data_IF_911516154383
#
_entry.id   IF_911516154383
#
_cell.length_a   1.000
_cell.length_b   1.000
_cell.length_c   1.000
_cell.angle_alpha   90.00
_cell.angle_beta   90.00
_cell.angle_gamma   90.00
#
_symmetry.space_group_name_H-M   'P 1'
#
loop_
_entity.id
_entity.type
_entity.pdbx_description
1 polymer ?
#
# COMPACT_ATOMS: atom_id res chain seq x y z
N UNK A 1 -6.68 -8.16 -11.08
CA UNK A 1 -7.38 -9.09 -11.39
C UNK A 1 -7.92 -9.54 -10.25
N UNK A 2 -7.50 -9.68 -8.88
CA UNK A 2 -7.79 -10.11 -7.48
C UNK A 2 -8.59 -8.52 -6.98
N UNK A 3 -8.68 -7.60 -7.44
CA UNK A 3 -9.39 -6.34 -7.34
C UNK A 3 -10.94 -6.41 -8.02
N UNK A 4 -10.50 -7.18 -9.36
CA UNK A 4 -11.96 -7.32 -10.25
C UNK A 4 -13.18 -8.05 -9.80
N UNK A 5 -11.97 -9.21 -8.88
CA UNK A 5 -12.44 -10.03 -8.37
C UNK A 5 -13.71 -10.08 -6.88
N UNK A 6 -12.86 -9.43 -5.94
CA UNK A 6 -13.28 -8.69 -5.00
C UNK A 6 -15.14 -7.75 -5.38
N UNK A 7 -14.39 -6.87 -6.17
CA UNK A 7 -15.49 -5.37 -6.88
C UNK A 7 -16.75 -6.51 -7.43
N UNK A 8 -16.68 -7.82 -8.19
CA UNK A 8 -17.61 -8.35 -8.39
C UNK A 8 -18.33 -9.15 -7.33
N UNK A 9 -17.51 -9.82 -6.36
CA UNK A 9 -18.62 -10.71 -5.47
C UNK A 9 -18.93 -9.81 -4.39
N UNK A 10 -18.98 -8.58 -4.14
CA UNK A 10 -19.42 -7.20 -3.60
C UNK A 10 -20.52 -7.06 -4.10
N UNK A 11 -20.67 -6.71 -5.40
CA UNK A 11 -21.57 -6.08 -6.19
C UNK A 11 -22.37 -7.51 -6.24
N UNK A 12 -22.26 -8.58 -6.36
CA UNK A 12 -22.99 -10.24 -5.80
C UNK A 12 -24.01 -10.12 -4.41
N UNK A 13 -23.51 -9.17 -3.32
CA UNK A 13 -24.01 -9.17 -2.15
C UNK A 13 -22.72 -9.66 -1.52
N UNK A 14 -21.72 -10.30 -1.93
CA UNK A 14 -20.65 -11.42 -1.00
C UNK A 14 -19.64 -10.03 -0.28
N UNK A 15 -19.89 -9.98 1.45
CA UNK A 15 -18.95 -8.88 1.48
C UNK A 15 -17.79 -9.58 2.26
N UNK A 16 -18.12 -10.95 1.93
CA UNK A 16 -16.28 -11.85 2.25
C UNK A 16 -15.65 -11.43 1.43
N UNK A 17 -14.61 -10.33 1.02
CA UNK A 17 -13.91 -9.97 0.57
C UNK A 17 -12.66 -9.25 0.63
N UNK A 18 -11.26 -9.59 0.15
CA UNK A 18 -10.17 -9.00 0.93
C UNK A 18 -9.64 -7.62 -0.20
N UNK A 19 -9.37 -6.20 -0.11
CA UNK A 19 -8.85 -5.54 -0.89
C UNK A 19 -7.66 -6.69 -0.99
N UNK A 20 -6.84 -6.64 -2.58
CA UNK A 20 -5.38 -7.04 -2.53
C UNK A 20 -4.77 -6.99 -1.94
N UNK A 21 -3.77 -8.18 -1.12
CA UNK A 21 -2.62 -7.71 -0.48
C UNK A 21 -1.43 -8.79 -1.53
N UNK A 22 -0.01 -8.49 -0.61
CA UNK A 22 1.20 -8.57 -1.54
C UNK A 22 1.12 -7.96 -2.85
N UNK A 23 2.01 -7.11 -2.75
CA UNK A 23 2.59 -6.65 -3.99
C UNK A 23 2.79 -7.95 -4.87
N UNK A 24 3.39 -7.33 -6.02
CA UNK A 24 3.06 -8.27 -7.80
C UNK A 24 4.35 -9.33 -7.53
N UNK A 25 5.24 -9.36 -6.57
CA UNK A 25 6.60 -9.77 -6.70
C UNK A 25 6.75 -10.58 -5.40
N UNK A 26 5.40 -11.14 -4.56
CA UNK A 26 5.69 -12.10 -3.75
C UNK A 26 5.24 -13.27 -4.05
N UNK A 27 4.24 -13.68 -5.59
CA UNK A 27 3.96 -14.93 -5.81
C UNK A 27 4.14 -16.11 -5.36
N UNK A 28 4.11 -16.87 -4.47
CA UNK A 28 4.30 -18.07 -3.86
C UNK A 28 5.58 -18.75 -3.85
N UNK A 29 7.12 -17.44 -3.95
CA UNK A 29 8.24 -18.47 -3.69
C UNK A 29 8.60 -17.79 -2.49
N UNK A 30 9.98 -18.08 -2.44
CA UNK A 30 10.86 -17.31 -1.30
C UNK A 30 11.23 -16.00 -1.97
N UNK A 31 11.56 -15.41 -1.14
CA UNK A 31 11.95 -13.89 -1.60
C UNK A 31 12.70 -14.12 -2.51
N UNK A 32 13.90 -13.73 -2.23
CA UNK A 32 14.98 -14.04 -2.26
C UNK A 32 16.16 -15.12 -2.12
N UNK A 33 16.51 -15.86 -3.20
CA UNK A 33 17.41 -16.85 -3.11
C UNK A 33 19.07 -16.36 -2.53
N UNK A 34 19.93 -17.00 -1.35
CA UNK A 34 20.67 -16.65 -0.88
C UNK A 34 21.97 -18.26 -1.29
N UNK A 35 23.27 -17.69 -1.83
CA UNK A 35 23.80 -18.62 -1.69
C UNK A 35 25.59 -18.10 -1.33
N UNK A 36 26.21 -19.23 -1.60
CA UNK A 36 27.44 -19.43 -1.05
C UNK A 36 27.99 -20.29 0.55
N UNK A 37 28.50 -20.18 1.09
CA UNK A 37 28.73 -20.73 2.80
C UNK A 37 28.33 -19.79 3.56
N UNK A 38 27.99 -21.00 4.84
CA UNK A 38 27.62 -19.80 5.75
C UNK A 38 28.65 -20.39 6.90
N UNK A 39 28.89 -19.57 7.92
CA UNK A 39 29.84 -19.90 8.64
C UNK A 39 30.40 -21.34 9.33
N UNK A 40 29.91 -22.38 9.25
CA UNK A 40 30.57 -23.60 9.40
C UNK A 40 30.55 -24.22 8.15
N UNK A 41 30.96 -23.48 7.05
CA UNK A 41 31.32 -24.00 5.72
C UNK A 41 30.12 -25.15 4.97
N UNK A 42 29.06 -24.96 5.36
CA UNK A 42 27.96 -25.44 4.79
C UNK A 42 27.24 -24.88 3.58
N UNK A 43 27.07 -25.33 2.47
CA UNK A 43 26.58 -24.80 1.30
C UNK A 43 25.12 -24.07 1.71
N UNK A 44 24.83 -22.93 0.98
CA UNK A 44 23.22 -22.05 1.54
C UNK A 44 23.13 -21.91 0.01
N UNK A 45 21.55 -22.52 -0.27
CA UNK A 45 21.09 -22.66 -1.25
C UNK A 45 19.62 -22.79 -1.53
N UNK A 46 19.22 -22.18 -0.83
CA UNK A 46 17.57 -21.29 -0.41
C UNK A 46 17.50 -19.88 -0.02
N UNK A 47 15.47 -20.18 -0.54
CA UNK A 47 15.19 -18.61 -0.23
C UNK A 47 14.37 -17.90 1.25
N UNK A 48 14.57 -17.11 1.52
CA UNK A 48 14.12 -16.18 3.08
C UNK A 48 12.56 -16.23 2.53
N UNK A 49 11.97 -16.92 3.58
CA UNK A 49 10.62 -17.21 3.28
C UNK A 49 9.99 -16.39 4.21
N UNK A 50 10.58 -15.56 5.06
CA UNK A 50 10.10 -14.24 5.74
C UNK A 50 8.78 -13.64 4.61
N UNK A 51 8.75 -14.02 3.78
CA UNK A 51 7.50 -12.97 2.09
C UNK A 51 6.08 -13.80 3.04
N UNK A 52 6.50 -14.66 3.80
CA UNK A 52 5.01 -15.47 4.38
C UNK A 52 4.42 -14.38 5.83
N UNK A 53 5.53 -13.34 6.28
CA UNK A 53 4.89 -12.63 7.00
C UNK A 53 4.50 -11.09 6.86
N UNK A 54 3.83 -11.66 5.58
CA UNK A 54 2.95 -10.21 4.58
C UNK A 54 2.11 -10.00 5.29
N UNK A 55 1.55 -8.58 5.25
CA UNK A 55 0.24 -7.72 5.49
C UNK A 55 -0.81 -8.43 4.86
N UNK A 56 -2.40 -8.86 4.87
CA UNK A 56 -3.48 -9.24 4.71
C UNK A 56 -4.19 -8.18 4.16
N UNK A 57 -5.33 -8.33 3.30
CA UNK A 57 -5.79 -6.83 2.78
C UNK A 57 -6.93 -6.98 3.71
N UNK A 58 -7.48 -5.60 3.70
CA UNK A 58 -8.61 -4.93 5.26
C UNK A 58 -10.05 -5.68 4.16
N UNK A 59 -10.85 -6.06 4.65
CA UNK A 59 -12.38 -6.01 3.99
C UNK A 59 -13.27 -5.00 4.13
N UNK A 60 -14.22 -4.77 4.26
CA UNK A 60 -15.73 -4.68 4.16
C UNK A 60 -16.20 -4.06 6.21
N UNK A 61 -15.72 -5.10 6.96
CA UNK A 61 -15.76 -5.14 8.30
C UNK A 61 -15.15 -4.83 9.09
N UNK A 62 -13.78 -5.37 8.93
CA UNK A 62 -12.38 -5.21 9.83
C UNK A 62 -11.09 -4.97 9.03
N UNK A 63 -9.84 -4.41 9.78
CA UNK A 63 -8.44 -4.18 9.39
C UNK A 63 -7.88 -5.55 8.71
N UNK A 64 -6.79 -5.66 7.73
CA UNK A 64 -6.43 -6.70 7.64
C UNK A 64 -5.35 -7.59 8.48
N UNK A 65 -4.97 -8.37 8.98
CA UNK A 65 -3.66 -8.64 9.82
C UNK A 65 -2.12 -8.84 9.45
N UNK A 66 -1.88 -7.98 10.07
CA UNK A 66 -0.52 -7.42 10.07
C UNK A 66 0.21 -8.63 9.79
N UNK A 67 1.45 -9.16 9.46
CA UNK A 67 2.39 -10.30 8.69
C UNK A 67 1.51 -11.69 9.15
N UNK A 68 -0.04 -11.34 8.65
CA UNK A 68 -0.49 -12.38 9.06
C UNK A 68 -0.73 -13.78 7.56
N UNK A 69 0.11 -13.31 6.50
CA UNK A 69 0.20 -14.78 5.74
C UNK A 69 1.17 -14.19 4.46
N UNK A 70 1.10 -15.25 3.40
CA UNK A 70 1.04 -15.12 1.96
C UNK A 70 -0.16 -15.49 1.67
N UNK A 71 -0.48 -14.63 0.47
CA UNK A 71 -1.64 -15.14 -0.47
C UNK A 71 -1.79 -16.50 -1.10
N UNK A 72 -0.84 -17.26 -1.51
CA UNK A 72 -0.79 -18.49 -1.72
C UNK A 72 -0.58 -19.52 -0.84
N UNK A 73 0.18 -19.13 0.87
CA UNK A 73 0.19 -20.01 1.64
C UNK A 73 -0.46 -18.97 2.20
N UNK A 74 -1.87 -19.29 2.91
CA UNK A 74 -2.44 -18.22 4.21
C UNK A 74 -2.08 -18.52 5.43
N UNK A 75 -1.73 -19.72 5.79
CA UNK A 75 -1.32 -20.59 6.52
C UNK A 75 0.10 -20.80 6.85
N UNK A 76 0.82 -20.20 6.12
CA UNK A 76 2.44 -19.87 6.28
C UNK A 76 2.54 -18.80 7.59
N UNK A 77 3.57 -19.39 8.19
CA UNK A 77 4.48 -18.54 9.31
C UNK A 77 5.82 -18.16 8.44
N UNK A 78 6.82 -17.59 9.86
CA UNK A 78 7.86 -17.30 9.35
C UNK A 78 8.50 -17.90 10.59
N UNK A 79 9.72 -17.96 9.72
CA UNK A 79 11.11 -18.51 10.81
C UNK A 79 11.42 -18.20 11.91
N UNK A 80 12.13 -18.41 13.22
CA UNK A 80 12.53 -17.96 13.91
C UNK A 80 14.02 -17.24 13.86
N UNK A 81 14.43 -16.25 14.00
CA UNK A 81 15.60 -15.32 13.63
C UNK A 81 16.77 -16.25 13.82
N UNK A 82 17.27 -16.55 15.04
CA UNK A 82 17.64 -17.62 15.58
C UNK A 82 17.85 -19.17 14.64
N UNK A 83 16.98 -19.59 13.83
CA UNK A 83 16.85 -20.45 13.36
C UNK A 83 17.23 -20.67 11.91
N UNK A 84 16.86 -19.41 11.60
CA UNK A 84 17.89 -17.81 10.41
C UNK A 84 19.29 -18.37 10.49
N UNK A 85 19.83 -17.73 11.25
CA UNK A 85 21.41 -17.27 11.84
C UNK A 85 22.22 -18.54 12.01
N UNK A 86 21.58 -19.54 11.90
CA UNK A 86 22.27 -21.05 12.34
C UNK A 86 22.25 -21.46 10.78
N UNK A 87 21.49 -21.21 9.42
CA UNK A 87 21.39 -21.81 8.83
C UNK A 87 22.29 -20.87 7.47
N UNK A 88 22.10 -19.41 7.61
CA UNK A 88 22.60 -18.64 6.73
C UNK A 88 23.84 -17.56 7.18
N UNK A 89 24.43 -17.21 6.57
CA UNK A 89 25.87 -16.20 7.28
C UNK A 89 25.38 -15.01 7.57
N UNK A 90 24.05 -14.37 8.29
CA UNK A 90 23.66 -13.45 8.54
C UNK A 90 23.26 -13.32 10.35
N UNK A 91 23.49 -12.26 10.67
CA UNK A 91 23.38 -11.86 11.54
C UNK A 91 22.07 -10.48 11.63
N UNK A 92 21.26 -10.63 12.38
CA UNK A 92 20.09 -9.89 12.26
C UNK A 92 20.17 -8.26 13.44
N UNK A 93 19.85 -7.55 13.23
CA UNK A 93 19.66 -6.11 14.09
C UNK A 93 18.06 -5.94 14.36
N UNK A 94 17.48 -6.30 13.20
CA UNK A 94 15.76 -5.89 13.70
C UNK A 94 14.97 -7.24 12.80
N UNK A 95 14.02 -7.10 13.40
CA UNK A 95 12.79 -7.86 12.22
C UNK A 95 11.65 -7.39 12.89
N UNK A 96 10.88 -6.60 12.12
CA UNK A 96 9.91 -5.73 12.90
C UNK A 96 8.71 -5.26 12.05
N UNK A 97 7.53 -4.59 12.54
CA UNK A 97 6.48 -4.27 11.57
C UNK A 97 6.61 -3.02 10.59
N UNK A 98 6.41 -2.96 9.61
CA UNK A 98 7.16 -1.85 8.36
C UNK A 98 5.53 -0.57 9.01
N UNK A 99 6.61 0.44 9.14
CA UNK A 99 5.88 1.53 9.63
C UNK A 99 5.53 1.93 8.08
N UNK A 100 4.32 2.32 8.25
CA UNK A 100 3.10 2.47 6.98
C UNK A 100 3.22 2.28 6.24
N UNK A 101 3.20 0.61 6.45
CA UNK A 101 3.58 -0.70 5.43
C UNK A 101 2.01 -0.69 4.72
N UNK A 102 0.99 -0.88 5.57
CA UNK A 102 -0.35 -1.60 4.98
C UNK A 102 -1.07 0.06 4.83
N UNK A 103 -1.87 -0.30 3.27
CA UNK A 103 -2.76 0.52 2.75
C UNK A 103 -4.04 0.78 3.65
N UNK A 104 -3.56 2.53 3.67
CA UNK A 104 -4.32 2.90 4.19
C UNK A 104 -6.08 2.93 3.91
N UNK A 105 -6.91 2.92 5.11
CA UNK A 105 -8.27 3.07 4.47
C UNK A 105 -9.49 3.16 5.63
N UNK A 106 -10.77 2.96 5.59
CA UNK A 106 -11.59 3.22 6.68
C UNK A 106 -11.10 1.87 7.40
N UNK A 107 -10.92 0.90 6.58
CA UNK A 107 -10.10 -0.40 7.44
C UNK A 107 -8.64 -0.36 6.43
N UNK A 108 -7.51 -0.19 7.51
CA UNK A 108 -6.45 -1.13 7.02
C UNK A 108 -6.17 -2.51 6.19
N UNK A 109 -5.38 -2.03 5.22
CA UNK A 109 -4.67 -2.86 4.95
C UNK A 109 -3.56 -3.53 6.12
N UNK A 110 -3.14 -5.07 6.41
CA UNK A 110 -2.03 -5.12 7.22
C UNK A 110 -0.63 -5.11 6.94
N UNK A 111 0.03 -4.56 7.95
CA UNK A 111 1.11 -3.91 7.46
C UNK A 111 2.24 -5.30 7.32
N UNK A 112 3.21 -5.37 6.62
CA UNK A 112 4.15 -6.90 6.78
C UNK A 112 5.14 -6.29 7.26
N UNK A 113 6.42 -6.96 7.15
CA UNK A 113 7.96 -6.92 8.42
C UNK A 113 8.85 -6.22 7.26
N UNK A 114 9.77 -5.25 8.15
CA UNK A 114 10.89 -5.18 7.49
C UNK A 114 12.06 -6.08 8.49
N UNK A 115 13.51 -5.71 7.68
CA UNK A 115 14.47 -6.55 8.34
C UNK A 115 15.84 -5.72 7.83
N UNK A 116 16.86 -5.62 9.12
CA UNK A 116 18.48 -5.14 8.79
C UNK A 116 18.99 -6.25 9.47
N UNK A 117 20.01 -6.29 8.15
CA UNK A 117 20.40 -7.83 8.71
C UNK A 117 21.80 -7.58 8.05
N UNK A 118 23.03 -8.16 8.40
CA UNK A 118 24.85 -7.97 7.86
C UNK A 118 24.61 -9.09 7.36
N UNK A 119 25.88 -9.78 6.81
CA UNK A 119 26.31 -10.66 6.13
C UNK A 119 27.60 -11.03 7.14
N UNK A 120 27.83 -12.05 8.10
CA UNK A 120 28.35 -12.40 8.73
C UNK A 120 29.16 -14.41 8.94
N UNK A 121 30.30 -14.27 8.68
CA UNK A 121 30.95 -15.40 8.70
C UNK A 121 31.01 -16.03 7.21
N UNK A 122 31.02 -15.25 6.00
CA UNK A 122 30.80 -15.98 4.77
C UNK A 122 32.07 -14.81 3.81
N UNK A 123 32.81 -16.16 2.99
CA UNK A 123 33.01 -14.73 2.42
C UNK A 123 32.54 -14.88 0.68
N UNK A 124 31.77 -15.88 0.35
CA UNK A 124 31.51 -16.01 -0.89
C UNK A 124 29.71 -15.72 -0.86
N UNK A 125 28.57 -15.21 -0.12
CA UNK A 125 27.89 -15.05 -0.37
C UNK A 125 27.07 -14.40 -1.53
N UNK A 126 26.21 -14.32 -1.50
CA UNK A 126 25.50 -13.74 -2.86
C UNK A 126 24.02 -14.22 -2.94
N UNK A 127 23.58 -13.13 -4.11
CA UNK A 127 21.35 -12.92 -3.96
C UNK A 127 20.80 -12.62 -5.13
N UNK A 128 20.07 -13.09 -5.12
CA UNK A 128 19.20 -12.83 -6.38
C UNK A 128 18.21 -11.90 -6.10
N UNK A 129 19.04 -10.89 -5.82
CA UNK A 129 18.36 -9.60 -5.65
C UNK A 129 17.50 -8.66 -6.58
N UNK A 130 16.73 -7.66 -6.23
CA UNK A 130 16.22 -6.83 -7.38
C UNK A 130 15.58 -5.82 -6.04
N UNK A 131 16.15 -4.34 -6.34
CA UNK A 131 16.03 -3.33 -5.68
C UNK A 131 14.36 -3.02 -5.61
N UNK A 132 13.69 -2.35 -4.73
CA UNK A 132 12.60 -1.69 -4.83
C UNK A 132 12.25 -1.23 -6.47
N UNK A 133 10.94 -1.27 -6.41
CA UNK A 133 10.25 -1.01 -8.01
C UNK A 133 9.95 0.43 -8.65
N UNK A 134 10.38 1.07 -7.26
CA UNK A 134 9.88 2.84 -7.33
C UNK A 134 8.80 3.23 -7.79
N UNK A 135 7.51 2.26 -7.34
CA UNK A 135 6.56 2.16 -7.78
C UNK A 135 5.61 1.27 -6.77
N UNK A 136 4.19 2.09 -6.59
CA UNK A 136 3.69 1.60 -5.04
C UNK A 136 3.62 -0.01 -5.04
N UNK A 137 2.90 -0.83 -4.14
CA UNK A 137 2.58 -1.90 -4.09
C UNK A 137 1.17 -2.36 -3.65
N UNK A 138 0.90 -2.95 -4.97
CA UNK A 138 -0.52 -3.58 -4.82
C UNK A 138 -1.81 -2.53 -4.81
N UNK A 139 -2.52 -2.80 -4.58
CA UNK A 139 -3.92 -2.05 -4.90
C UNK A 139 -5.11 -2.21 -3.78
N UNK A 140 -5.72 -1.04 -3.65
CA UNK A 140 -6.53 -0.71 -2.28
C UNK A 140 -7.90 -1.11 -2.84
N UNK A 141 -9.00 -0.95 -2.29
CA UNK A 141 -10.63 -0.94 -2.51
C UNK A 141 -11.54 -0.03 -2.16
N UNK A 142 -12.09 0.45 -3.14
CA UNK A 142 -13.32 1.50 -2.67
C UNK A 142 -13.00 2.74 -2.04
N UNK A 143 -11.85 3.44 -2.13
CA UNK A 143 -11.22 4.50 -1.72
C UNK A 143 -10.20 4.07 -0.89
N UNK A 144 -9.40 2.70 -0.11
CA UNK A 144 -8.50 2.45 0.08
C UNK A 144 -7.21 2.56 -0.67
N UNK A 145 -6.53 3.18 0.25
CA UNK A 145 -4.75 3.17 -0.60
C UNK A 145 -4.32 1.46 -0.89
N UNK A 146 -3.37 1.65 -1.70
CA UNK A 146 -2.66 0.98 -2.26
C UNK A 146 -1.55 0.61 -1.15
N UNK A 147 -0.43 -0.94 -0.18
CA UNK A 147 0.27 -0.79 0.78
C UNK A 147 1.48 -0.24 0.07
N UNK A 148 2.23 -0.14 0.85
CA UNK A 148 3.78 -0.22 0.72
C UNK A 148 4.68 1.27 0.45
N UNK A 149 4.28 2.62 0.91
CA UNK A 149 4.32 3.49 1.43
C UNK A 149 5.89 3.33 2.32
N UNK A 150 6.30 3.96 1.76
CA UNK A 150 8.23 3.47 2.89
C UNK A 150 8.58 2.61 2.66
N UNK A 151 8.48 1.23 2.18
CA UNK A 151 9.32 -0.02 1.67
C UNK A 151 10.65 0.55 1.53
N UNK A 152 11.40 -0.08 1.97
CA UNK A 152 13.05 0.34 1.73
C UNK A 152 14.00 -1.15 1.57
N UNK A 153 14.68 -1.07 0.48
CA UNK A 153 15.51 -2.17 0.14
C UNK A 153 16.61 -2.33 -0.39
N UNK A 154 17.85 -2.07 0.08
CA UNK A 154 19.12 -1.59 0.07
C UNK A 154 20.33 -2.76 0.27
N UNK A 155 21.33 -2.94 -0.50
CA UNK A 155 22.04 -3.02 -0.08
C UNK A 155 23.61 -2.42 -0.04
N UNK A 156 23.98 -2.08 1.54
CA UNK A 156 25.37 -1.14 1.94
C UNK A 156 26.27 -2.22 1.98
N UNK A 157 27.37 -1.45 1.57
CA UNK A 157 28.72 -1.73 1.27
C UNK A 157 29.07 -0.92 3.00
N UNK A 158 29.98 -1.42 3.42
CA UNK A 158 30.60 -1.15 4.79
C UNK A 158 31.92 -1.29 4.88
N UNK A 159 32.64 -0.77 5.91
CA UNK A 159 33.52 -0.95 6.50
C UNK A 159 34.03 -1.39 7.72
N UNK A 160 34.54 -2.76 7.31
CA UNK A 160 34.84 -3.97 8.56
C UNK A 160 35.11 -2.95 9.76
N UNK A 161 36.34 -2.71 9.51
CA UNK A 161 36.82 -2.19 11.03
C UNK A 161 36.09 -0.95 11.84
N UNK A 162 35.72 -0.27 11.42
CA UNK A 162 34.85 0.78 11.98
C UNK A 162 33.71 0.33 12.17
N UNK A 163 32.90 -0.85 11.37
CA UNK A 163 31.98 -1.73 11.50
C UNK A 163 31.73 -1.72 13.22
N UNK A 164 32.55 -2.68 13.14
CA UNK A 164 32.95 -3.63 14.28
C UNK A 164 33.31 -3.14 15.86
N UNK A 165 33.94 -1.87 15.67
CA UNK A 165 33.68 -0.75 17.01
C UNK A 165 32.70 -0.73 17.26
N UNK A 166 31.55 -0.15 16.27
CA UNK A 166 30.29 0.64 15.98
C UNK A 166 29.51 -1.04 16.91
N UNK A 167 29.78 -1.77 16.65
CA UNK A 167 28.77 -3.06 17.31
C UNK A 167 29.65 -3.36 18.69
N UNK A 168 30.70 -3.22 18.76
CA UNK A 168 30.78 -3.68 20.17
C UNK A 168 30.82 -2.40 21.36
N UNK A 169 30.61 -1.49 20.98
CA UNK A 169 30.12 0.02 21.53
C UNK A 169 28.35 -0.48 21.79
N UNK A 170 27.96 -1.65 21.50
CA UNK A 170 26.26 -1.79 21.43
C UNK A 170 25.80 -0.52 20.41
N UNK A 171 25.84 -0.03 19.48
CA UNK A 171 25.64 0.25 18.21
C UNK A 171 25.05 -0.68 17.31
N UNK A 172 24.19 -0.71 16.34
CA UNK A 172 23.64 -1.54 15.66
C UNK A 172 22.36 -0.47 14.75
N UNK A 173 22.40 -0.59 13.46
CA UNK A 173 20.99 0.26 13.00
C UNK A 173 19.52 -0.70 12.28
N UNK A 174 18.86 -0.24 13.69
CA UNK A 174 17.58 -1.15 13.43
C UNK A 174 16.63 -0.96 12.87
N UNK A 175 16.20 0.37 12.24
CA UNK A 175 15.74 0.79 11.20
C UNK A 175 16.40 1.45 10.04
N UNK A 176 15.80 1.06 8.66
CA UNK A 176 16.66 1.20 7.15
C UNK A 176 17.15 2.73 7.51
N UNK A 177 16.19 3.91 7.55
CA UNK A 177 16.51 5.25 7.29
C UNK A 177 17.98 5.15 8.23
N UNK A 178 18.03 4.58 9.17
CA UNK A 178 19.00 5.09 10.26
C UNK A 178 20.65 4.28 9.54
N UNK A 179 20.21 3.56 8.54
CA UNK A 179 21.56 3.37 7.73
C UNK A 179 22.36 4.47 7.29
N UNK A 180 21.44 5.10 6.33
CA UNK A 180 21.73 6.32 5.89
C UNK A 180 22.50 7.48 6.13
N UNK A 181 21.12 7.54 7.33
CA UNK A 181 21.48 8.50 8.34
C UNK A 181 22.51 8.81 9.26
N UNK A 182 22.94 7.72 10.06
CA UNK A 182 23.91 7.20 10.79
C UNK A 182 25.54 7.05 9.72
N UNK A 183 25.45 7.22 8.60
CA UNK A 183 26.64 6.48 7.78
C UNK A 183 27.41 4.62 7.84
N UNK A 184 26.17 4.04 8.09
CA UNK A 184 26.48 2.36 8.66
C UNK A 184 27.07 2.01 7.01
N UNK A 185 26.76 2.55 6.24
CA UNK A 185 27.67 1.84 4.88
C UNK A 185 27.19 3.13 3.56
N UNK A 186 27.64 2.91 2.44
CA UNK A 186 27.33 3.34 0.89
C UNK A 186 26.25 2.17 0.21
N UNK A 187 25.23 2.44 -0.23
CA UNK A 187 24.19 1.94 -1.02
C UNK A 187 25.12 1.73 -1.87
N UNK A 188 24.94 0.30 -2.75
CA UNK A 188 25.82 -0.95 -3.85
C UNK A 188 24.52 -1.57 -4.04
N UNK A 189 23.93 -0.72 -5.11
CA UNK A 189 23.63 -1.23 -5.80
C UNK A 189 24.25 -1.67 -7.13
N UNK A 190 24.11 -2.95 -8.27
CA UNK A 190 24.58 -2.96 -9.50
C UNK A 190 23.82 -1.89 -10.55
N UNK A 191 24.70 -1.10 -11.13
CA UNK A 191 23.99 -0.24 -12.36
C UNK A 191 23.07 -1.18 -13.13
N UNK A 192 23.53 -2.56 -13.66
CA UNK A 192 22.30 -3.56 -14.25
C UNK A 192 23.10 -4.96 -13.37
N UNK A 193 21.99 -5.51 -13.39
CA UNK A 193 21.37 -6.90 -12.63
C UNK A 193 21.64 -8.17 -13.57
N UNK A 194 22.64 -8.26 -13.74
CA UNK A 194 23.76 -9.41 -14.20
C UNK A 194 23.56 -10.65 -13.48
N UNK A 195 22.28 -11.04 -13.21
CA UNK A 195 22.76 -12.63 -12.48
C UNK A 195 22.59 -12.18 -10.91
N UNK A 196 23.60 -12.70 -10.03
CA UNK A 196 23.51 -12.91 -8.74
C UNK A 196 24.02 -11.60 -8.28
N UNK A 197 24.05 -10.86 -6.99
CA UNK A 197 24.58 -9.69 -6.45
C UNK A 197 25.72 -10.17 -5.30
N UNK A 198 27.07 -10.08 -5.36
CA UNK A 198 27.98 -10.02 -4.86
C UNK A 198 27.60 -9.25 -3.11
N UNK A 199 27.39 -10.23 -2.24
CA UNK A 199 27.30 -9.70 -0.41
C UNK A 199 28.27 -10.26 0.39
N UNK A 200 30.05 -9.76 0.05
CA UNK A 200 31.15 -9.68 1.21
C UNK A 200 30.54 -9.41 2.23
N UNK A 201 31.47 -10.03 3.17
CA UNK A 201 31.19 -10.40 4.87
C UNK A 201 30.90 -8.74 5.06
N UNK A 202 30.38 -8.48 6.46
CA UNK A 202 30.14 -7.21 6.73
C UNK A 202 28.86 -6.34 5.88
N UNK A 203 28.53 -6.75 4.73
CA UNK A 203 27.35 -5.69 3.45
C UNK A 203 26.47 -6.29 4.76
N UNK A 204 25.47 -4.92 4.74
CA UNK A 204 23.93 -4.72 5.54
C UNK A 204 23.12 -4.66 4.50
N UNK A 205 22.11 -5.42 4.64
CA UNK A 205 20.90 -5.67 3.97
C UNK A 205 19.57 -5.24 4.86
N UNK A 206 19.16 -4.12 3.84
CA UNK A 206 17.48 -3.48 4.28
C UNK A 206 16.47 -4.26 3.08
N UNK A 207 15.41 -4.81 4.19
CA UNK A 207 14.64 -5.54 3.51
C UNK A 207 13.21 -5.45 4.24
N UNK A 208 11.81 -5.49 3.17
CA UNK A 208 10.89 -5.49 3.62
C UNK A 208 10.15 -6.06 2.60
N UNK A 209 8.96 -6.53 3.64
CA UNK A 209 7.72 -7.57 3.36
C UNK A 209 6.72 -6.88 2.87
N UNK A 210 6.13 -7.00 2.11
CA UNK A 210 4.71 -6.37 1.15
C UNK A 210 3.55 -5.85 2.66
N UNK A 211 2.85 -5.05 2.61
CA UNK A 211 1.61 -4.96 3.48
C UNK A 211 0.05 -5.24 2.49
N UNK A 212 -0.25 -5.10 2.97
CA UNK A 212 -2.09 -5.46 2.12
C UNK A 212 -2.97 -4.18 1.54
N UNK A 213 -3.35 -4.42 0.69
CA UNK A 213 -4.20 -2.94 0.74
C UNK A 213 -5.44 -2.15 1.76
N UNK A 214 -5.70 -1.36 1.46
CA UNK A 214 -6.89 -0.59 2.44
C UNK A 214 -8.15 -0.71 2.10
N UNK A 215 -9.55 -0.50 2.96
CA UNK A 215 -10.21 -0.12 2.21
C UNK A 215 -11.46 0.82 2.51
N UNK A 216 -12.45 1.24 1.80
CA UNK A 216 -12.87 2.36 2.08
C UNK A 216 -11.98 3.95 2.38
N UNK A 217 -12.67 4.85 2.41
CA UNK A 217 -11.41 6.52 2.54
C UNK A 217 -11.10 6.35 3.99
N UNK A 218 -10.01 6.68 4.18
CA UNK A 218 -9.05 6.61 4.99
C UNK A 218 -9.75 7.77 6.00
N UNK A 219 -10.36 9.03 5.88
CA UNK A 219 -11.13 10.17 6.46
C UNK A 219 -12.52 9.48 7.20
N UNK A 220 -13.10 8.02 6.80
CA UNK A 220 -13.63 7.44 7.61
C UNK A 220 -13.65 6.43 8.56
N UNK A 221 -12.43 6.22 8.60
CA UNK A 221 -11.52 5.35 9.60
C UNK A 221 -11.81 6.01 10.77
N UNK A 222 -12.42 5.19 12.27
CA UNK A 222 -12.18 5.61 13.51
C UNK A 222 -11.05 5.98 14.18
N UNK A 223 -11.02 7.42 14.64
CA UNK A 223 -10.35 7.85 15.22
C UNK A 223 -9.19 7.68 16.29
N UNK A 224 -9.77 6.60 17.09
CA UNK A 224 -9.18 6.02 18.33
C UNK A 224 -8.46 5.00 18.04
N UNK A 225 -8.73 4.21 16.68
CA UNK A 225 -8.09 3.15 16.04
C UNK A 225 -6.85 3.27 15.40
N UNK A 226 -6.75 4.52 14.70
CA UNK A 226 -5.60 5.36 14.19
C UNK A 226 -4.31 5.89 15.01
N UNK A 227 -4.85 6.42 16.62
CA UNK A 227 -4.88 6.83 17.68
C UNK A 227 -3.99 5.53 18.28
N UNK A 228 -4.60 4.59 18.23
CA UNK A 228 -3.89 3.07 18.29
C UNK A 228 -2.90 2.59 17.50
N UNK A 229 -2.75 2.86 16.28
CA UNK A 229 -2.11 2.29 15.40
C UNK A 229 -0.69 3.01 15.43
N UNK A 230 -0.64 3.92 15.73
CA UNK A 230 0.36 5.47 16.43
C UNK A 230 1.14 5.23 17.79
N UNK A 231 0.65 4.58 18.52
CA UNK A 231 0.95 4.21 20.02
C UNK A 231 1.62 2.76 19.48
N UNK A 232 0.93 1.81 18.41
CA UNK A 232 1.57 0.50 18.24
C UNK A 232 3.26 0.77 17.10
N UNK A 233 3.37 1.77 16.67
CA UNK A 233 4.73 2.41 15.35
C UNK A 233 3.87 1.56 14.32
N UNK A 234 2.54 1.30 14.34
CA UNK A 234 2.37 0.95 12.27
C UNK A 234 2.29 2.10 11.49
N UNK A 235 1.44 3.00 12.19
CA UNK A 235 1.33 4.58 11.37
C UNK A 235 1.78 5.49 12.22
N UNK A 236 2.39 6.38 11.53
CA UNK A 236 2.99 7.46 11.60
C UNK A 236 2.37 8.59 12.28
N UNK A 237 2.92 9.38 13.43
CA UNK A 237 1.71 10.45 13.33
C UNK A 237 1.51 11.30 12.45
N UNK A 238 2.68 11.85 11.45
CA UNK A 238 2.24 12.48 10.15
C UNK A 238 1.03 11.80 9.42
N UNK A 239 1.18 10.41 8.88
CA UNK A 239 0.25 9.97 8.44
C UNK A 239 -1.00 9.63 9.12
N UNK A 240 -1.29 9.94 9.86
CA UNK A 240 -2.22 9.99 10.77
C UNK A 240 -2.77 11.40 10.33
N UNK A 241 -2.37 12.32 10.72
CA UNK A 241 -2.36 13.74 10.68
C UNK A 241 -2.97 14.00 8.81
N UNK A 242 -2.05 13.44 7.91
CA UNK A 242 -2.35 13.51 6.38
C UNK A 242 -2.90 12.77 5.76
N UNK A 243 -2.86 11.86 6.65
CA UNK A 243 -4.07 10.86 5.27
C UNK A 243 -5.44 10.36 5.63
N UNK A 244 -5.55 9.95 7.51
CA UNK A 244 -6.77 10.15 8.64
C UNK A 244 -7.14 11.08 8.78
N UNK A 245 -6.48 12.39 8.37
CA UNK A 245 -7.07 13.91 9.01
C UNK A 245 -7.14 13.52 10.34
N UNK A 246 -6.42 12.55 11.37
CA UNK A 246 -6.35 12.64 12.94
C UNK A 246 -5.22 13.36 13.61
N UNK A 247 -5.81 14.29 14.24
CA UNK A 247 -5.20 15.14 15.27
C UNK A 247 -5.09 14.17 16.41
N UNK A 248 -3.60 14.30 16.80
CA UNK A 248 -3.19 13.63 18.10
C UNK A 248 -2.83 14.71 19.42
N UNK A 249 -3.40 14.18 20.48
CA UNK A 249 -3.00 15.38 21.48
C UNK A 249 -1.58 14.95 22.03
N UNK A 250 -1.26 15.49 22.90
CA UNK A 250 0.35 15.25 23.53
C UNK A 250 -0.10 14.35 24.51
N UNK A 251 0.51 13.08 24.60
CA UNK A 251 1.20 12.29 26.11
C UNK A 251 -0.28 11.71 27.08
N UNK A 252 -0.95 10.63 26.59
CA UNK A 252 -0.67 9.70 25.86
C UNK A 252 -1.11 9.94 24.53
N UNK A 253 -0.42 9.45 22.98
CA UNK A 253 -1.10 9.89 21.55
C UNK A 253 -2.75 9.34 21.63
N UNK A 254 -3.61 10.13 22.05
CA UNK A 254 -5.11 10.08 21.84
C UNK A 254 -5.51 11.29 20.45
N UNK A 255 -7.01 10.75 20.44
CA UNK A 255 -7.38 11.57 19.08
C UNK A 255 -7.85 12.88 19.60
N UNK A 256 -7.48 14.08 19.60
CA UNK A 256 -8.37 15.25 19.47
C UNK A 256 -9.63 15.18 18.61
N UNK A 257 -10.79 15.18 19.33
CA UNK A 257 -12.00 15.01 18.00
C UNK A 257 -12.23 16.56 18.04
N UNK A 258 -12.05 17.19 17.96
CA UNK A 258 -11.99 18.78 17.32
C UNK A 258 -11.32 19.17 16.11
N UNK A 259 -10.11 18.87 16.45
CA UNK A 259 -8.91 18.97 15.89
C UNK A 259 -9.01 18.25 14.64
N UNK A 260 -9.21 17.54 15.10
CA UNK A 260 -9.67 16.12 13.96
C UNK A 260 -10.47 15.70 13.23
N UNK A 261 -11.95 17.16 13.36
CA UNK A 261 -13.06 17.09 12.79
C UNK A 261 -12.92 18.21 11.43
N UNK A 262 -11.69 19.26 12.16
CA UNK A 262 -11.44 20.48 11.40
C UNK A 262 -10.74 20.06 10.17
N UNK A 263 -9.29 19.13 10.68
CA UNK A 263 -8.74 18.44 9.96
C UNK A 263 -8.77 18.28 8.84
N UNK A 264 -9.53 16.79 9.19
CA UNK A 264 -10.44 16.37 8.34
C UNK A 264 -11.87 17.16 7.50
N UNK A 265 -12.30 17.99 7.82
CA UNK A 265 -13.09 19.25 6.59
C UNK A 265 -12.11 19.70 5.72
N UNK A 266 -10.87 20.39 6.68
CA UNK A 266 -9.47 21.02 5.58
C UNK A 266 -9.31 19.77 4.28
N UNK A 267 -9.20 18.92 4.62
CA UNK A 267 -8.63 17.53 3.92
C UNK A 267 -9.78 17.27 2.29
N UNK A 268 -11.21 17.44 3.13
CA UNK A 268 -12.26 17.34 1.95
C UNK A 268 -12.18 18.72 0.93
N UNK A 269 -11.77 20.22 1.64
CA UNK A 269 -11.95 21.37 0.74
C UNK A 269 -10.68 21.18 0.20
N UNK A 270 -9.51 20.25 0.49
CA UNK A 270 -8.13 20.44 -0.30
C UNK A 270 -8.56 19.20 -1.96
N UNK A 271 -9.18 18.56 -1.13
CA UNK A 271 -10.04 17.38 -2.42
C UNK A 271 -10.41 18.05 -3.51
N UNK A 272 -11.53 19.37 -3.25
CA UNK A 272 -12.62 19.85 -3.75
C UNK A 272 -11.64 20.84 -4.81
N UNK A 273 -11.00 21.50 -3.94
CA UNK A 273 -9.99 22.68 -4.85
C UNK A 273 -8.77 22.36 -5.53
N UNK A 274 -7.94 20.97 -5.45
CA UNK A 274 -7.03 20.45 -6.39
C UNK A 274 -6.83 19.36 -7.41
N UNK A 275 -8.64 19.38 -7.64
CA UNK A 275 -8.86 18.14 -8.51
C UNK A 275 -9.88 18.64 -9.39
N UNK A 276 -9.64 18.41 -10.45
CA UNK A 276 -10.98 18.24 -11.96
C UNK A 276 -11.40 16.92 -12.36
N UNK A 277 -12.53 16.63 -12.85
CA UNK A 277 -13.11 15.51 -13.76
C UNK A 277 -11.71 15.73 -14.87
N UNK A 278 -12.08 14.29 -15.51
CA UNK A 278 -11.58 14.15 -16.91
C UNK A 278 -11.64 14.87 -17.80
N UNK A 279 -13.58 13.82 -17.85
CA UNK A 279 -14.32 14.59 -18.43
C UNK A 279 -14.50 15.89 -19.06
N UNK A 280 -14.16 16.98 -17.73
CA UNK A 280 -14.28 18.49 -17.78
C UNK A 280 -15.59 18.74 -17.19
N UNK A 281 -16.59 18.15 -16.97
CA UNK A 281 -17.79 18.08 -16.05
C UNK A 281 -17.76 16.97 -15.22
N UNK A 282 -18.70 17.51 -13.97
CA UNK A 282 -18.97 16.48 -12.88
C UNK A 282 -20.21 15.39 -12.86
N UNK A 283 -20.88 15.62 -13.74
CA UNK A 283 -21.82 14.72 -14.57
C UNK A 283 -22.18 14.33 -15.58
N UNK A 284 -22.73 13.68 -16.21
CA UNK A 284 -23.20 13.74 -17.57
C UNK A 284 -24.61 13.67 -18.09
N UNK A 285 -25.10 13.33 -16.43
CA UNK A 285 -26.74 13.34 -16.59
C UNK A 285 -27.07 15.13 -16.94
N UNK A 286 -28.22 15.33 -17.53
CA UNK A 286 -28.31 17.27 -17.31
C UNK A 286 -29.31 17.26 -16.29
N UNK A 287 -29.83 18.37 -15.95
CA UNK A 287 -30.34 18.96 -14.76
C UNK A 287 -32.10 18.24 -14.67
N UNK A 288 -32.07 17.79 -15.79
CA UNK A 288 -33.44 17.43 -16.07
C UNK A 288 -33.43 16.03 -15.07
N UNK A 289 -32.48 15.25 -14.92
CA UNK A 289 -32.63 14.37 -13.57
C UNK A 289 -32.66 14.82 -12.77
N UNK A 290 -32.03 15.77 -12.35
CA UNK A 290 -32.36 16.33 -10.91
C UNK A 290 -33.91 16.93 -10.57
N UNK A 291 -35.07 16.92 -11.33
CA UNK A 291 -36.21 16.72 -11.44
C UNK A 291 -37.28 16.12 -11.08
N UNK A 292 -36.99 14.71 -10.80
CA UNK A 292 -37.89 13.47 -10.82
C UNK A 292 -37.08 12.72 -9.23
N UNK A 293 -38.30 13.16 -8.30
CA UNK A 293 -38.58 13.09 -7.11
C UNK A 293 -38.18 11.70 -6.87
N UNK A 294 -38.41 10.51 -6.97
CA UNK A 294 -38.22 9.33 -6.43
C UNK A 294 -37.14 8.75 -7.04
N UNK A 295 -35.98 8.48 -6.87
CA UNK A 295 -34.84 7.40 -6.64
C UNK A 295 -34.74 5.89 -5.99
N UNK A 296 -35.00 4.72 -6.79
CA UNK A 296 -35.14 4.06 -6.11
C UNK A 296 -33.49 3.13 -6.24
N UNK A 297 -32.42 3.06 -4.66
CA UNK A 297 -31.55 2.05 -5.20
C UNK A 297 -31.59 0.69 -6.07
N UNK A 298 -30.69 0.06 -6.58
CA UNK A 298 -31.07 -1.41 -7.51
C UNK A 298 -29.79 -1.92 -7.17
N UNK A 299 -28.65 -0.95 -6.95
CA UNK A 299 -27.68 -2.53 -6.91
C UNK A 299 -26.37 -1.75 -6.51
N UNK A 300 -25.40 -1.51 -5.10
CA UNK A 300 -24.66 -1.23 -4.58
C UNK A 300 -23.56 -1.61 -4.73
N UNK A 301 -22.79 -1.76 -5.95
CA UNK A 301 -21.73 -2.61 -6.55
C UNK A 301 -20.31 -1.91 -5.92
N UNK A 302 -20.22 -0.53 -5.08
CA UNK A 302 -19.40 0.03 -4.24
C UNK A 302 -19.58 0.54 -3.02
N UNK A 303 -18.56 0.47 -2.24
CA UNK A 303 -18.05 1.15 -0.84
C UNK A 303 -20.02 2.53 -0.53
N UNK A 304 -19.41 3.28 -1.67
CA UNK A 304 -19.91 4.61 -1.96
C UNK A 304 -20.85 4.90 -2.88
N UNK A 305 -20.38 4.06 -4.03
CA UNK A 305 -21.43 4.07 -5.02
C UNK A 305 -22.13 3.20 -5.49
N UNK A 306 -23.73 3.51 -6.38
CA UNK A 306 -24.51 2.16 -6.27
C UNK A 306 -25.44 2.99 -7.74
N UNK A 307 -26.01 1.62 -8.06
CA UNK A 307 -27.01 2.25 -8.92
C UNK A 307 -27.83 2.58 -8.76
N UNK A 308 -29.04 3.52 -9.29
CA UNK A 308 -30.04 4.10 -9.07
C UNK A 308 -31.08 4.04 -10.18
N UNK A 309 -32.37 4.15 -9.93
CA UNK A 309 -33.28 4.20 -10.67
C UNK A 309 -34.86 5.11 -10.21
N UNK A 310 -34.76 5.75 -11.75
CA UNK A 310 -36.54 6.87 -11.69
C UNK A 310 -37.52 5.88 -12.63
N UNK A 311 -37.45 4.34 -12.78
CA UNK A 311 -38.32 3.58 -13.72
C UNK A 311 -38.02 3.74 -15.15
N UNK A 312 -37.28 5.28 -15.98
CA UNK A 312 -36.79 5.98 -16.82
C UNK A 312 -35.54 5.42 -17.41
N UNK A 313 -34.43 6.11 -16.39
CA UNK A 313 -33.49 6.18 -16.35
C UNK A 313 -32.55 5.30 -15.02
N UNK A 314 -31.75 4.80 -15.68
CA UNK A 314 -30.35 4.28 -14.22
C UNK A 314 -29.47 4.78 -14.64
N UNK A 315 -28.58 5.43 -13.14
CA UNK A 315 -27.43 6.36 -13.30
C UNK A 315 -27.12 5.65 -11.97
N UNK A 316 -25.40 6.06 -11.97
CA UNK A 316 -24.71 5.92 -11.10
C UNK A 316 -24.86 6.94 -10.14
N UNK A 317 -25.14 6.67 -8.83
CA UNK A 317 -25.06 7.68 -7.73
C UNK A 317 -23.99 7.84 -6.74
N UNK A 318 -23.59 8.71 -5.72
CA UNK A 318 -22.91 8.53 -4.53
C UNK A 318 -23.57 8.21 -3.43
N UNK A 319 -24.01 6.97 -2.47
CA UNK A 319 -25.12 6.63 -1.53
C UNK A 319 -24.73 7.65 -0.53
N UNK A 320 -23.35 8.13 -0.35
CA UNK A 320 -23.59 9.42 0.83
C UNK A 320 -24.60 10.43 0.70
N UNK A 321 -23.87 11.27 0.22
CA UNK A 321 -24.76 12.97 -0.52
C UNK A 321 -25.69 12.80 -1.72
N UNK A 322 -25.75 11.81 -2.46
CA UNK A 322 -26.63 11.04 -3.40
C UNK A 322 -25.77 11.95 -4.86
N UNK A 323 -25.06 12.83 -5.22
CA UNK A 323 -24.38 13.09 -6.36
C UNK A 323 -24.20 12.03 -7.45
N UNK A 324 -25.05 12.32 -8.60
CA UNK A 324 -24.88 11.58 -9.69
C UNK A 324 -23.98 11.76 -10.88
N UNK A 325 -23.54 10.70 -11.22
CA UNK A 325 -22.54 11.21 -12.14
C UNK A 325 -22.43 10.64 -13.51
N UNK A 326 -23.15 9.30 -13.82
CA UNK A 326 -23.42 9.38 -15.15
C UNK A 326 -24.69 7.63 -15.12
N UNK A 327 -24.77 7.61 -16.20
CA UNK A 327 -25.53 6.25 -16.60
C UNK A 327 -24.90 4.92 -16.18
N UNK A 328 -25.83 4.25 -16.11
CA UNK A 328 -25.25 2.74 -15.45
C UNK A 328 -24.14 2.34 -16.04
N UNK A 329 -23.45 2.52 -16.98
CA UNK A 329 -22.91 1.63 -18.17
C UNK A 329 -21.61 2.43 -18.84
N UNK A 330 -21.57 4.04 -18.12
CA UNK A 330 -20.56 4.54 -18.25
C UNK A 330 -19.34 4.71 -17.24
N UNK A 331 -18.34 4.91 -17.20
CA UNK A 331 -17.02 4.58 -16.53
C UNK A 331 -17.74 6.34 -15.45
N UNK A 332 -17.74 5.94 -14.11
CA UNK A 332 -18.23 7.06 -13.35
C UNK A 332 -16.86 7.97 -13.26
N UNK A 333 -15.68 7.12 -12.93
CA UNK A 333 -14.21 7.92 -13.05
C UNK A 333 -13.96 9.32 -13.93
N UNK A 334 -14.69 9.09 -14.75
CA UNK A 334 -14.34 10.27 -16.02
C UNK A 334 -15.45 11.61 -15.22
N UNK A 335 -16.29 11.81 -14.47
CA UNK A 335 -17.05 12.13 -13.77
C UNK A 335 -16.87 12.62 -12.28
N UNK A 336 -15.85 11.96 -11.54
CA UNK A 336 -15.09 12.15 -10.91
C UNK A 336 -14.25 13.21 -10.32
N UNK A 337 -13.99 13.87 -9.36
CA UNK A 337 -12.91 15.29 -9.28
C UNK A 337 -11.61 14.19 -8.94
N UNK A 338 -10.76 14.38 -9.82
CA UNK A 338 -9.18 13.39 -10.24
C UNK A 338 -7.75 14.25 -9.59
N UNK A 339 -7.35 13.91 -8.50
CA UNK A 339 -5.90 14.63 -8.28
C UNK A 339 -4.79 13.52 -8.33
N UNK A 340 -3.38 13.74 -9.02
CA UNK A 340 -1.89 13.30 -8.86
C UNK A 340 -1.27 13.48 -7.75
N UNK A 341 -1.01 12.18 -7.38
CA UNK A 341 -0.02 12.44 -5.29
C UNK A 341 1.06 11.63 -6.20
N UNK A 342 2.34 12.19 -6.48
CA UNK A 342 3.37 11.70 -6.23
C UNK A 342 4.09 10.79 -4.87
N UNK A 343 4.53 9.48 -5.46
CA UNK A 343 4.88 8.86 -4.00
C UNK A 343 5.58 9.39 -3.71
N UNK A 344 6.79 9.88 -4.36
CA UNK A 344 7.80 11.11 -3.12
C UNK A 344 7.28 11.95 -2.29
N UNK A 345 6.21 12.65 -2.82
CA UNK A 345 5.46 13.41 -1.49
C UNK A 345 4.71 12.51 -0.53
N UNK A 346 4.14 11.27 -0.98
CA UNK A 346 3.86 10.22 0.00
C UNK A 346 4.99 9.41 0.92
N UNK A 347 6.20 9.51 0.39
CA UNK A 347 7.50 8.65 0.89
C UNK A 347 8.25 9.58 1.65
N UNK A 348 8.38 10.77 1.15
CA UNK A 348 9.45 11.98 1.48
C UNK A 348 10.76 11.44 1.43
N UNK A 349 11.26 10.67 1.00
CA UNK A 349 12.66 10.21 0.78
C UNK A 349 12.74 9.79 -1.10
N UNK A 350 13.91 9.64 -1.22
CA UNK A 350 14.13 8.71 -2.98
C UNK A 350 14.47 7.67 -2.45
N UNK A 351 14.56 6.74 -3.39
CA UNK A 351 14.85 4.78 -3.17
C UNK A 351 16.27 5.16 -3.05
N UNK A 352 16.94 4.19 -2.23
CA UNK A 352 18.12 3.95 -1.53
C UNK A 352 19.16 4.72 -2.72
N UNK A 353 18.96 3.83 -4.24
CA UNK A 353 20.00 4.00 -5.09
C UNK A 353 19.80 5.42 -5.57
N UNK A 354 18.95 6.27 -5.18
CA UNK A 354 18.87 7.99 -5.06
C UNK A 354 18.19 8.68 -6.49
N UNK A 355 17.29 7.60 -6.95
CA UNK A 355 16.51 8.05 -8.07
C UNK A 355 14.80 8.13 -7.54
N UNK A 356 14.37 8.87 -8.22
CA UNK A 356 13.08 9.30 -7.82
C UNK A 356 11.96 8.14 -8.08
N UNK A 357 10.46 8.17 -7.66
CA UNK A 357 10.10 7.21 -8.07
C UNK A 357 9.10 7.43 -9.61
N UNK A 358 8.69 6.46 -9.96
CA UNK A 358 8.22 6.80 -11.00
C UNK A 358 7.18 6.43 -11.93
N UNK A 359 5.92 6.77 -10.87
CA UNK A 359 4.83 7.02 -10.71
C UNK A 359 4.33 7.11 -9.46
N UNK A 360 2.67 7.13 -9.20
CA UNK A 360 2.34 7.43 -7.68
C UNK A 360 0.70 6.71 -7.83
N UNK A 361 -0.08 7.94 -7.32
CA UNK A 361 -1.34 7.69 -7.27
C UNK A 361 -2.30 8.25 -8.15
N UNK A 362 -3.63 8.18 -8.48
CA UNK A 362 -4.67 9.18 -9.14
C UNK A 362 -5.87 8.58 -7.93
N UNK A 363 -6.42 9.83 -7.19
CA UNK A 363 -7.28 10.02 -6.55
C UNK A 363 -8.50 10.86 -6.93
N UNK A 364 -9.50 9.47 -6.86
CA UNK A 364 -10.51 9.97 -7.83
C UNK A 364 -11.79 10.30 -6.65
N UNK A 365 -12.28 11.03 -6.17
CA UNK A 365 -12.86 11.91 -5.26
C UNK A 365 -14.94 12.10 -6.03
N UNK A 366 -15.50 11.91 -4.85
CA UNK A 366 -17.06 12.28 -5.07
C UNK A 366 -16.90 13.99 -5.01
N UNK A 367 -17.66 14.73 -6.31
CA UNK A 367 -17.57 15.97 -6.62
C UNK A 367 -18.74 16.56 -5.20
N UNK A 368 -19.66 16.04 -4.57
CA UNK A 368 -20.46 16.63 -3.91
C UNK A 368 -20.22 15.92 -2.43
N UNK A 369 -18.92 15.51 -2.07
CA UNK A 369 -18.80 15.33 -0.81
C UNK A 369 -17.42 14.98 -0.26
N UNK A 370 -16.33 15.10 -0.91
CA UNK A 370 -14.57 15.12 -1.05
C UNK A 370 -15.17 13.35 -0.50
N UNK A 371 -15.40 12.71 -1.05
CA UNK A 371 -15.29 11.01 -0.63
C UNK A 371 -14.69 10.76 -1.67
N UNK A 372 -13.35 10.09 -0.94
CA UNK A 372 -12.14 9.55 -2.02
C UNK A 372 -13.01 7.95 -2.17
N UNK A 373 -13.30 7.66 -3.53
CA UNK A 373 -13.62 6.94 -4.48
C UNK A 373 -13.18 5.41 -4.92
N UNK A 374 -11.50 6.16 -5.32
CA UNK A 374 -11.39 5.08 -5.70
C UNK A 374 -9.66 5.39 -5.64
N UNK A 375 -8.35 4.70 -5.42
CA UNK A 375 -7.02 5.52 -5.60
C UNK A 375 -6.67 4.18 -7.02
N UNK A 376 -6.12 4.81 -7.85
CA UNK A 376 -5.39 3.99 -8.66
C UNK A 376 -3.90 4.09 -8.73
N UNK A 377 -3.30 3.11 -9.19
CA UNK A 377 -1.21 3.46 -9.58
C UNK A 377 -1.24 4.02 -10.58
N UNK A 378 -0.76 4.93 -11.24
CA UNK A 378 0.23 5.65 -12.56
C UNK A 378 1.18 5.15 -12.47
N UNK A 379 2.15 5.02 -13.81
CA UNK A 379 3.78 4.71 -14.16
C UNK A 379 3.91 5.71 -14.91
N UNK A 380 4.61 6.86 -14.89
CA UNK A 380 5.15 8.01 -15.76
C UNK A 380 5.71 7.23 -17.11
N UNK A 381 6.07 6.05 -16.82
CA UNK A 381 7.12 5.46 -18.22
C UNK A 381 6.33 4.98 -19.06
N UNK A 382 4.65 4.76 -18.50
CA UNK A 382 3.42 4.70 -19.85
C UNK A 382 2.07 5.60 -19.73
N UNK A 383 2.41 6.38 -21.29
CA UNK A 383 2.25 7.46 -21.36
C UNK A 383 0.61 7.83 -20.88
N UNK A 384 -0.17 6.55 -21.13
CA UNK A 384 -1.81 6.30 -20.91
C UNK A 384 -2.09 5.81 -19.68
N UNK A 385 -1.16 5.08 -18.83
CA UNK A 385 -1.00 4.55 -17.42
C UNK A 385 -2.27 5.53 -16.36
N UNK A 386 -2.56 7.34 -16.76
CA UNK A 386 -3.44 7.77 -15.68
C UNK A 386 -4.97 8.29 -16.27
N UNK A 387 -5.22 7.41 -17.78
CA UNK A 387 -6.57 6.83 -17.90
C UNK A 387 -7.18 6.32 -17.21
N UNK A 388 -8.90 7.06 -17.28
CA UNK A 388 -9.49 6.29 -16.11
C UNK A 388 -9.70 4.83 -16.34
N UNK A 389 -9.54 3.67 -15.48
CA UNK A 389 -10.06 2.67 -15.61
C UNK A 389 -11.55 2.27 -15.45
N UNK A 390 -12.14 1.80 -16.24
CA UNK A 390 -13.75 1.18 -15.54
C UNK A 390 -13.75 0.12 -15.33
N UNK A 391 -13.49 0.14 -13.51
CA UNK A 391 -13.68 -1.16 -13.15
C UNK A 391 -14.76 -1.71 -12.48
N UNK A 392 -15.80 -1.12 -12.90
CA UNK A 392 -17.53 -1.58 -12.98
C UNK A 392 -18.35 -1.47 -14.74
N UNK A 393 -18.13 -2.80 -14.62
CA UNK A 393 -19.01 -2.42 -16.57
C UNK A 393 -20.87 -3.15 -16.51
N UNK A 394 -21.88 -2.65 -16.48
CA UNK A 394 -23.09 -3.58 -16.45
C UNK A 394 -23.14 -2.87 -17.93
N UNK A 395 -23.25 -4.02 -18.50
CA UNK A 395 -23.75 -4.15 -20.14
C UNK A 395 -25.17 -3.68 -20.54
N UNK A 396 -25.52 -2.29 -21.81
CA UNK A 396 -26.59 -2.55 -22.43
C UNK A 396 -26.94 -3.53 -22.05
N UNK A 397 -28.34 -3.77 -22.03
CA UNK A 397 -28.96 -4.79 -22.11
C UNK A 397 -29.24 -5.35 -23.57
N UNK A 398 -28.57 -6.59 -23.67
CA UNK A 398 -29.24 -7.41 -25.15
C UNK A 398 -29.65 -7.93 -24.59
N UNK A 399 -30.84 -8.53 -25.43
CA UNK A 399 -32.09 -9.82 -25.19
C UNK A 399 -31.39 -10.67 -24.04
N UNK A 400 -32.14 -11.60 -23.70
CA UNK A 400 -31.81 -13.10 -23.07
C UNK A 400 -30.33 -13.71 -23.72
N UNK A 401 -29.33 -13.69 -23.16
CA UNK A 401 -28.85 -14.67 -24.03
C UNK A 401 -28.98 -15.69 -24.16
N UNK A 402 -29.43 -16.80 -25.33
CA UNK A 402 -29.78 -17.60 -25.25
C UNK A 402 -28.52 -18.92 -25.86
#
# INVERSE_FOLDING_TARGET
>A
MSDCIARMLYSAGNQDINAPWQGVWYAGGPGFFYGGHHRDGIPVAQGLYDSHGAGLGATPTRDGVHCGGNMNIPSGGISDVERIEMQYPFLYFTRNFHLNGGGAGKFNGGTGSFRVYMIYGSQDCSVSYRPYSRLPEGVGLFGGHPAGIGGIRAVYRTVGASLLERLKSGQYPIQPDQIDGDHWGTVAHPVEIKGRVNLPEFTIVADFVAGGGGYGDPLDRAPDLVAKDVRRGIVSPRIAEEIYGVVLSQNPAASDSVATLKRRQEIRDERMRESKPFSGTTSSLSDTVGRSTTWEQVLKFHEYLAIATNGKTEAIRCVRCGHFFCQKHDNYKLYALRRERDLFDLAQRLVPSGESYLGGYVEYTCPGCATLLQVDSFCDAFPNSKEPFHDFFQPRSSGPFM
#
